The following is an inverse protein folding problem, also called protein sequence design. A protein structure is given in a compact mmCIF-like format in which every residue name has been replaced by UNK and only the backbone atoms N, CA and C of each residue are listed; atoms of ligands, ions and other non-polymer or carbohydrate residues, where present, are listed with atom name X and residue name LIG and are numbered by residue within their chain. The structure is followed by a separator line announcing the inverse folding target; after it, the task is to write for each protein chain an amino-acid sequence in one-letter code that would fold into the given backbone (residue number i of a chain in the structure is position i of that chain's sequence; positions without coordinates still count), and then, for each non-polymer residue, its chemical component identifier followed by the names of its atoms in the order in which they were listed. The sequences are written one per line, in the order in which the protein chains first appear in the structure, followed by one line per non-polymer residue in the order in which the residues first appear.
data_IF_981120097088
#
_entry.id   IF_981120097088
#
_cell.length_a   1.000
_cell.length_b   1.000
_cell.length_c   1.000
_cell.angle_alpha   90.00
_cell.angle_beta   90.00
_cell.angle_gamma   90.00
#
_symmetry.space_group_name_H-M   'P 1'
#
loop_
_entity.id
_entity.type
_entity.pdbx_description
1 polymer ?
#
# COMPACT_ATOMS: atom_id res chain seq x y z
N UNK A 1 -17.22 -8.93 5.85
CA UNK A 1 -17.01 -9.12 7.21
C UNK A 1 -15.51 -8.34 7.18
N UNK A 2 -14.84 -8.00 7.98
CA UNK A 2 -13.27 -7.27 7.98
C UNK A 2 -12.32 -8.40 7.41
N UNK A 3 -11.97 -8.27 7.09
CA UNK A 3 -10.39 -9.11 6.15
C UNK A 3 -9.23 -8.89 6.92
N UNK A 4 -8.33 -9.43 7.29
CA UNK A 4 -7.31 -8.94 8.07
C UNK A 4 -6.25 -8.25 6.69
N UNK A 5 -5.52 -7.53 7.49
CA UNK A 5 -4.69 -6.92 6.51
C UNK A 5 -3.52 -7.76 6.35
N UNK A 6 -2.67 -8.88 6.09
CA UNK A 6 -2.45 -9.81 5.36
C UNK A 6 -3.44 -10.04 4.27
N UNK A 7 -4.52 -10.29 4.24
CA UNK A 7 -4.98 -10.72 3.18
C UNK A 7 -4.97 -9.91 2.18
N UNK A 8 -5.04 -8.91 2.43
CA UNK A 8 -5.40 -7.55 1.77
C UNK A 8 -3.85 -7.39 0.72
N UNK A 9 -3.09 -7.24 1.60
CA UNK A 9 -1.52 -6.90 1.23
C UNK A 9 -1.16 -8.28 0.66
N UNK A 10 -0.85 -8.68 -0.20
CA UNK A 10 -0.20 -9.74 -0.80
C UNK A 10 1.69 -9.91 -1.02
N UNK A 11 2.10 -9.11 -1.97
CA UNK A 11 3.26 -8.80 -2.63
C UNK A 11 3.74 -7.21 -2.71
N UNK A 12 5.25 -6.73 -2.75
CA UNK A 12 5.38 -5.71 -3.36
C UNK A 12 5.61 -6.74 -4.17
N UNK A 13 5.36 -5.03 -5.56
CA UNK A 13 5.92 -4.92 -6.89
C UNK A 13 7.30 -3.96 -7.06
N UNK A 14 8.29 -4.61 -7.43
CA UNK A 14 9.57 -4.24 -7.57
C UNK A 14 9.29 -4.28 -9.66
N UNK A 15 10.45 -3.22 -9.75
CA UNK A 15 10.04 -2.90 -11.24
C UNK A 15 10.96 -1.32 -10.97
N UNK A 16 11.59 -1.15 -12.43
CA UNK A 16 12.57 -0.12 -12.74
C UNK A 16 11.41 1.38 -12.12
N UNK A 17 10.38 1.79 -12.43
CA UNK A 17 9.50 2.34 -12.58
C UNK A 17 9.14 2.84 -10.72
N UNK A 18 8.63 1.44 -9.80
CA UNK A 18 8.31 0.88 -8.66
C UNK A 18 9.76 1.46 -7.55
N UNK A 19 10.84 1.43 -8.54
CA UNK A 19 11.84 1.95 -7.65
C UNK A 19 12.16 3.58 -7.69
N UNK A 20 12.41 3.83 -8.71
CA UNK A 20 11.86 5.15 -8.89
C UNK A 20 10.25 5.92 -8.07
N UNK A 21 9.38 5.69 -8.08
CA UNK A 21 8.22 5.80 -7.22
C UNK A 21 8.69 6.03 -5.58
N UNK A 22 9.27 4.98 -5.24
CA UNK A 22 9.58 4.53 -4.07
C UNK A 22 10.34 5.79 -3.20
N UNK A 23 11.34 6.33 -3.60
CA UNK A 23 12.13 7.88 -4.08
C UNK A 23 11.28 8.55 -3.89
N UNK A 24 10.17 8.78 -3.98
CA UNK A 24 9.26 9.52 -3.72
C UNK A 24 8.24 9.53 -3.26
N UNK A 25 8.03 8.47 -2.23
CA UNK A 25 6.96 8.10 -1.22
C UNK A 25 5.90 7.50 -1.51
N UNK A 26 5.92 6.76 -3.06
CA UNK A 26 5.38 5.84 -3.64
C UNK A 26 5.61 4.38 -3.87
N UNK A 27 4.87 3.46 -3.00
CA UNK A 27 4.99 2.35 -2.88
C UNK A 27 3.74 1.34 -4.13
N UNK A 28 4.28 0.35 -4.33
CA UNK A 28 3.24 -0.37 -5.07
C UNK A 28 3.16 -1.65 -4.94
N UNK A 29 1.97 -1.99 -4.50
CA UNK A 29 1.66 -3.70 -3.86
C UNK A 29 0.55 -3.91 -5.16
N UNK A 30 1.02 -5.59 -4.76
CA UNK A 30 -0.16 -6.93 -5.43
C UNK A 30 -0.73 -7.19 -3.90
N UNK A 31 -2.53 -6.51 -4.54
CA UNK A 31 -3.40 -6.60 -3.54
C UNK A 31 -4.38 -7.41 -3.88
N UNK A 32 -5.48 -8.36 -2.95
CA UNK A 32 -6.04 -8.93 -2.96
C UNK A 32 -7.38 -8.22 -4.20
N UNK A 33 -8.15 -8.92 -4.98
CA UNK A 33 -8.92 -8.74 -6.43
C UNK A 33 -10.03 -7.51 -5.73
N UNK A 34 -10.68 -8.18 -4.22
CA UNK A 34 -11.70 -8.15 -3.78
C UNK A 34 -11.30 -6.52 -3.05
N UNK A 35 -10.52 -6.15 -2.48
CA UNK A 35 -10.14 -5.23 -1.51
C UNK A 35 -10.61 -3.64 -2.10
N UNK A 36 -11.07 -3.14 -1.44
CA UNK A 36 -10.97 -1.76 -2.01
C UNK A 36 -9.78 -0.80 -1.41
N UNK A 37 -10.01 0.59 -2.15
CA UNK A 37 -9.01 1.50 -1.54
C UNK A 37 -9.08 1.85 0.03
N UNK A 38 -10.12 1.89 0.67
CA UNK A 38 -10.25 1.94 2.11
C UNK A 38 -9.56 0.65 2.18
N UNK A 39 -10.15 -0.78 2.39
CA UNK A 39 -9.26 -1.65 2.87
C UNK A 39 -7.98 -1.69 2.83
N UNK A 40 -7.14 -1.55 1.57
CA UNK A 40 -6.03 -0.76 1.24
C UNK A 40 -5.25 -0.43 2.19
N UNK A 41 -5.77 1.10 2.44
CA UNK A 41 -5.57 1.86 3.17
C UNK A 41 -5.05 1.65 4.48
N UNK A 42 -6.31 1.01 5.12
CA UNK A 42 -6.44 0.76 6.76
C UNK A 42 -5.33 -0.39 6.83
N UNK A 43 -4.81 -1.26 5.63
CA UNK A 43 -4.24 -2.54 6.35
C UNK A 43 -2.46 -1.67 5.88
N UNK A 44 -2.37 -0.77 4.93
CA UNK A 44 -1.11 -0.28 5.10
C UNK A 44 -0.87 0.33 6.21
N UNK A 45 -1.58 1.64 6.78
CA UNK A 45 -1.31 1.93 7.89
C UNK A 45 -0.91 1.18 9.36
N UNK A 46 -1.75 -0.11 9.03
CA UNK A 46 -1.59 -1.13 10.07
C UNK A 46 -0.38 -1.87 9.99
N UNK A 47 0.13 -2.76 8.80
CA UNK A 47 1.00 -3.43 8.92
C UNK A 47 2.70 -2.41 9.19
N UNK A 48 2.55 -1.37 8.65
CA UNK A 48 3.56 -0.57 8.48
C UNK A 48 3.84 0.72 9.30
N UNK A 49 2.91 0.95 10.15
CA UNK A 49 2.96 2.29 10.65
C UNK A 49 3.39 3.41 10.04
N UNK A 50 2.64 3.14 8.81
CA UNK A 50 2.90 4.73 8.25
C UNK A 50 1.37 5.44 7.80
N UNK A 51 1.57 6.62 7.91
CA UNK A 51 0.63 7.62 7.29
C UNK A 51 0.46 7.26 5.68
N UNK A 52 -1.23 7.05 5.29
CA UNK A 52 -0.83 7.25 4.21
C UNK A 52 -1.94 8.36 3.61
N UNK A 53 -1.44 9.11 2.76
CA UNK A 53 -1.88 10.08 1.98
C UNK A 53 -3.07 9.69 0.99
N UNK A 54 -2.66 9.39 -0.28
CA UNK A 54 -3.40 8.58 -1.31
C UNK A 54 -3.81 7.15 -1.64
N UNK A 55 -3.94 6.66 -1.99
CA UNK A 55 -4.57 4.88 -2.93
C UNK A 55 -4.93 5.40 -4.08
N UNK A 56 -4.44 4.44 -5.12
CA UNK A 56 -4.74 4.66 -6.29
C UNK A 56 -4.66 2.89 -6.98
N UNK A 57 -5.72 2.25 -7.34
CA UNK A 57 -5.98 0.84 -7.70
C UNK A 57 -6.41 0.36 -9.30
N UNK A 58 -5.30 -0.19 -9.70
CA UNK A 58 -5.90 -1.06 -11.12
C UNK A 58 -5.54 -2.11 -11.57
N UNK A 59 -6.97 -2.65 -12.24
CA UNK A 59 -6.77 -3.94 -12.43
C UNK A 59 -6.10 -4.20 -13.33
N UNK A 60 -5.18 -5.39 -13.02
CA UNK A 60 -4.34 -5.88 -14.25
C UNK A 60 -4.87 -8.26 -14.96
N UNK A 61 -5.48 -7.36 -15.92
CA UNK A 61 -5.82 -8.93 -16.43
C UNK A 61 -4.76 -9.85 -17.22
N UNK A 62 -5.00 -11.19 -16.95
CA UNK A 62 -4.02 -12.24 -16.81
C UNK A 62 -3.89 -12.22 -18.79
N UNK A 63 -2.22 -12.51 -18.92
CA UNK A 63 -1.83 -12.94 -19.91
C UNK A 63 -2.33 -14.01 -20.42
N UNK A 64 -2.65 -14.27 -21.89
CA UNK A 64 -2.90 -15.40 -22.77
C UNK A 64 -1.47 -15.71 -23.45
N UNK A 65 -1.04 -17.08 -22.57
CA UNK A 65 0.45 -18.03 -22.34
C UNK A 65 -0.26 -19.45 -23.18
N UNK A 66 0.69 -19.73 -23.53
CA UNK A 66 0.76 -21.59 -24.40
C UNK A 66 2.00 -21.91 -23.61
N UNK A 67 1.70 -23.04 -23.40
CA UNK A 67 2.65 -24.23 -22.55
C UNK A 67 2.63 -25.40 -23.21
N UNK A 68 3.52 -25.58 -24.00
CA UNK A 68 3.60 -26.73 -25.04
C UNK A 68 2.39 -26.68 -25.78
N UNK A 69 1.14 -27.73 -26.05
CA UNK A 69 -0.07 -27.94 -26.77
C UNK A 69 -1.37 -26.77 -25.94
N UNK A 70 -0.85 -26.53 -24.78
CA UNK A 70 -2.21 -25.76 -24.19
C UNK A 70 -2.45 -24.39 -23.83
N UNK A 71 -3.31 -23.62 -24.46
CA UNK A 71 -3.49 -22.23 -24.31
C UNK A 71 -3.91 -21.69 -22.82
N UNK A 72 -3.54 -20.90 -22.15
CA UNK A 72 -4.02 -20.89 -20.41
C UNK A 72 -3.87 -18.94 -20.90
N UNK A 73 -4.27 -18.70 -19.39
CA UNK A 73 -4.23 -17.19 -18.82
C UNK A 73 -3.41 -17.01 -17.82
N UNK A 74 -2.15 -16.19 -17.86
CA UNK A 74 -1.86 -16.07 -16.12
C UNK A 74 -2.62 -15.46 -15.44
N UNK A 75 -2.91 -15.64 -14.18
CA UNK A 75 -3.61 -15.52 -13.23
C UNK A 75 -3.59 -13.21 -13.57
N UNK A 76 -5.14 -12.83 -13.77
CA UNK A 76 -5.10 -11.73 -13.21
C UNK A 76 -4.86 -11.07 -11.67
N UNK A 77 -4.84 -9.70 -11.62
CA UNK A 77 -4.19 -8.84 -10.42
C UNK A 77 -4.85 -7.72 -9.86
N UNK A 78 -4.88 -7.09 -8.95
CA UNK A 78 -4.85 -5.95 -8.46
C UNK A 78 -3.68 -5.38 -8.67
N UNK A 79 -3.15 -3.95 -8.94
CA UNK A 79 -1.74 -3.14 -8.21
C UNK A 79 -2.58 -2.17 -7.49
N UNK A 80 -2.22 -1.75 -6.48
CA UNK A 80 -2.35 -0.45 -5.92
C UNK A 80 -1.32 0.43 -5.75
N UNK A 81 -0.87 1.55 -6.00
CA UNK A 81 -0.10 2.46 -5.66
C UNK A 81 -0.34 3.37 -4.82
N UNK A 82 0.43 2.95 -3.68
CA UNK A 82 0.13 3.69 -2.25
C UNK A 82 1.40 5.14 -1.82
N UNK A 83 0.57 6.55 -1.62
CA UNK A 83 1.45 7.09 -2.01
C UNK A 83 1.23 7.49 0.14
N UNK A 84 2.85 7.58 0.62
CA UNK A 84 2.74 7.55 2.47
C UNK A 84 2.98 9.70 2.24
N UNK A 85 3.19 9.55 3.88
CA UNK A 85 3.18 11.37 4.09
C UNK A 85 4.85 11.10 4.11
N UNK A 86 5.87 11.98 3.53
CA UNK A 86 7.17 12.07 3.73
C UNK A 86 7.39 12.84 5.61
N UNK A 87 6.50 13.68 5.77
CA UNK A 87 6.40 15.27 6.60
C UNK A 87 5.07 14.55 7.77
N UNK A 88 5.45 13.37 7.88
CA UNK A 88 4.72 13.07 9.04
C UNK A 88 4.27 14.05 10.69
N UNK A 89 4.04 15.35 10.65
CA UNK A 89 3.54 16.36 11.50
C UNK A 89 2.83 15.76 12.45
N UNK A 90 3.19 15.63 13.95
CA UNK A 90 2.28 15.25 15.31
C UNK A 90 0.88 16.83 14.76
N UNK A 91 -0.26 15.88 14.61
CA UNK A 91 -1.59 16.22 14.52
C UNK A 91 -2.22 17.04 15.48
N UNK A 92 -1.83 18.20 15.83
CA UNK A 92 -2.50 19.07 17.30
C UNK A 92 -3.78 19.42 17.31
N UNK A 93 -4.91 18.74 17.77
CA UNK A 93 -6.08 19.33 17.87
C UNK A 93 -6.32 20.04 18.89
N UNK A 94 -7.84 21.13 19.10
CA UNK A 94 -8.00 21.65 19.79
C UNK A 94 -9.08 20.75 20.73
N UNK A 95 -9.05 20.29 22.11
CA UNK A 95 -9.78 19.64 22.73
C UNK A 95 -11.19 20.91 23.18
N UNK A 96 -12.01 20.18 23.32
CA UNK A 96 -13.37 21.08 24.16
C UNK A 96 -12.74 21.35 25.47
N UNK A 97 -12.73 23.28 25.74
CA UNK A 97 -11.65 23.56 26.32
C UNK A 97 -10.79 24.34 26.26
N UNK A 98 -10.30 23.96 24.61
CA UNK A 98 -9.20 24.81 24.85
C UNK A 98 -7.55 24.53 25.03
N UNK A 99 -7.50 23.04 25.51
CA UNK A 99 -6.70 22.54 25.94
C UNK A 99 -5.72 21.73 24.34
N UNK A 100 -4.72 21.24 23.69
CA UNK A 100 -4.27 21.32 22.79
C UNK A 100 -3.92 19.18 23.43
N UNK A 101 -4.69 18.63 22.40
CA UNK A 101 -3.95 16.93 23.19
C UNK A 101 -3.26 16.67 21.75
N UNK A 102 -2.16 15.67 22.32
CA UNK A 102 -1.25 15.19 20.85
C UNK A 102 -1.62 13.82 20.43
N UNK A 103 -1.83 13.62 19.68
CA UNK A 103 -1.92 11.82 19.22
C UNK A 103 -0.46 11.74 19.20
N UNK A 104 0.39 10.07 20.79
CA UNK A 104 1.67 10.28 20.26
C UNK A 104 1.97 8.91 19.44
N UNK A 105 0.80 8.63 18.00
CA UNK A 105 1.61 7.66 17.06
C UNK A 105 3.01 8.27 16.19
N UNK A 106 3.34 7.91 16.43
CA UNK A 106 4.73 7.83 15.35
C UNK A 106 4.64 6.80 14.09
N UNK A 107 4.60 7.58 13.31
CA UNK A 107 4.52 7.04 11.78
C UNK A 107 5.90 7.19 11.02
N UNK A 108 6.29 5.97 10.48
CA UNK A 108 7.40 5.40 9.49
C UNK A 108 7.12 6.83 8.45
N UNK A 109 8.28 6.87 7.87
CA UNK A 109 8.87 8.19 6.59
C UNK A 109 8.85 7.27 5.46
N UNK A 110 9.33 6.21 5.36
CA UNK A 110 9.75 5.11 4.15
C UNK A 110 8.99 3.52 4.75
N UNK A 111 9.00 2.70 4.33
CA UNK A 111 8.81 1.53 4.15
C UNK A 111 10.65 0.57 3.42
N UNK A 112 10.80 0.28 4.34
CA UNK A 112 11.92 -0.10 4.16
C UNK A 112 12.31 -1.76 3.73
N UNK A 113 10.92 -2.33 3.70
CA UNK A 113 11.24 -3.57 2.97
C UNK A 113 10.46 -3.64 1.90
N UNK A 114 10.66 -2.26 1.19
CA UNK A 114 10.22 -1.94 -0.26
C UNK A 114 11.73 -1.76 -1.19
N UNK A 115 12.21 -2.93 -1.78
CA UNK A 115 13.66 -2.75 -2.72
C UNK A 115 14.68 -2.60 -2.57
N UNK A 116 15.12 -3.08 -1.14
CA UNK A 116 16.62 -3.43 -0.97
C UNK A 116 17.08 -4.09 0.67
N UNK A 117 16.92 -5.28 0.60
CA UNK A 117 18.18 -5.43 1.90
C UNK A 117 17.17 -6.93 2.11
N UNK A 118 17.32 -8.40 1.98
CA UNK A 118 17.68 -9.20 2.95
C UNK A 118 19.36 -8.60 3.48
#
# INVERSE_FOLDING_TARGET
MSKAPQDIIIKPVITEKSSYDAALGKYTFQVAKTATKTDVRKAVEQLFDVKVVSVNTVNYDGKKKRQRYVEGTTASFKKAVVTIDTEAKDVSYLGKGGKAAKSDKKYKTAIEEFGIGQ
#
